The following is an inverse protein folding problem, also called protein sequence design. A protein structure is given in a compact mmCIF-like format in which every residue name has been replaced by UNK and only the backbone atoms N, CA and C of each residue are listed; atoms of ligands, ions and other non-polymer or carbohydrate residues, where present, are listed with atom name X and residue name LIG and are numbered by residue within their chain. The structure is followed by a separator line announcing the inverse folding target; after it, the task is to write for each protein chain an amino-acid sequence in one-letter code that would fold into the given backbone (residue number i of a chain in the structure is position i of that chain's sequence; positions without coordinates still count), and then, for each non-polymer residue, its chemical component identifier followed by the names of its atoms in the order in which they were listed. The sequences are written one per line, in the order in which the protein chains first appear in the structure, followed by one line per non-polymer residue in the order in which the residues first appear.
data_IF_741241402150
#
_entry.id   IF_741241402150
#
_cell.length_a   1.000
_cell.length_b   1.000
_cell.length_c   1.000
_cell.angle_alpha   90.00
_cell.angle_beta   90.00
_cell.angle_gamma   90.00
#
_symmetry.space_group_name_H-M   'P 1'
#
loop_
_entity.id
_entity.type
_entity.pdbx_description
1 polymer ?
#
# COMPACT_ATOMS: atom_id res chain seq x y z
N UNK A 1 -6.83 24.82 -3.53
CA UNK A 1 -7.75 24.82 -4.67
C UNK A 1 -9.06 25.04 -4.00
N UNK A 2 -9.50 25.81 -4.34
CA UNK A 2 -11.23 25.48 -3.75
C UNK A 2 -11.66 24.25 -4.34
N UNK A 3 -12.35 23.33 -3.46
CA UNK A 3 -13.04 22.17 -4.23
C UNK A 3 -14.57 22.57 -3.73
N UNK A 4 -15.17 23.38 -3.59
CA UNK A 4 -16.40 23.55 -3.02
C UNK A 4 -16.75 22.95 -1.67
N UNK A 5 -15.77 22.13 -1.28
CA UNK A 5 -15.88 21.72 0.45
C UNK A 5 -14.41 21.84 0.68
N UNK A 6 -13.77 21.19 2.43
CA UNK A 6 -12.83 20.93 2.42
C UNK A 6 -12.93 19.76 2.44
N UNK A 7 -11.56 18.62 2.21
CA UNK A 7 -10.41 19.49 2.41
C UNK A 7 -10.27 20.31 1.03
N UNK A 8 -9.25 21.27 1.24
CA UNK A 8 -8.44 22.22 -0.21
C UNK A 8 -7.95 21.16 -0.98
N UNK A 9 -7.54 21.04 -2.39
CA UNK A 9 -6.93 20.86 -3.01
C UNK A 9 -5.45 21.15 -3.53
N UNK A 10 -4.42 20.68 -3.74
CA UNK A 10 -3.23 20.84 -4.02
C UNK A 10 -2.84 20.94 -5.45
N UNK A 11 -1.87 21.40 -5.86
CA UNK A 11 -1.57 20.72 -7.35
C UNK A 11 0.38 20.88 -7.07
N UNK A 12 0.80 19.90 -7.14
CA UNK A 12 2.09 19.50 -6.74
C UNK A 12 3.42 20.35 -8.00
N UNK A 13 4.02 21.37 -7.28
CA UNK A 13 4.64 21.84 -8.56
C UNK A 13 5.41 21.55 -9.73
N UNK A 14 5.66 20.25 -9.44
CA UNK A 14 6.07 19.25 -10.96
C UNK A 14 5.32 18.84 -11.71
N UNK A 15 3.75 19.40 -11.81
CA UNK A 15 3.30 19.58 -12.57
C UNK A 15 3.06 20.55 -12.94
N UNK A 16 3.25 21.78 -12.82
CA UNK A 16 3.15 23.47 -12.98
C UNK A 16 4.37 23.80 -13.90
N UNK A 17 4.12 25.01 -14.89
CA UNK A 17 5.23 25.45 -15.44
C UNK A 17 6.45 25.70 -14.83
N UNK A 18 7.68 25.71 -15.50
CA UNK A 18 9.06 25.95 -14.61
C UNK A 18 8.89 27.44 -13.81
N UNK A 19 8.16 28.46 -15.15
CA UNK A 19 8.23 29.18 -14.74
C UNK A 19 7.01 29.85 -14.04
N UNK A 20 6.82 30.30 -12.64
CA UNK A 20 5.80 30.94 -11.81
C UNK A 20 4.92 31.65 -13.10
N UNK A 21 5.31 32.73 -13.21
CA UNK A 21 4.52 33.99 -13.92
C UNK A 21 3.80 33.27 -15.36
N UNK A 22 3.88 31.88 -15.43
CA UNK A 22 2.69 30.97 -16.60
C UNK A 22 2.21 29.96 -15.66
N UNK A 23 2.13 30.32 -14.29
CA UNK A 23 1.09 29.36 -13.55
C UNK A 23 -0.42 29.91 -13.60
N UNK A 24 -1.50 29.04 -13.60
CA UNK A 24 -2.66 29.47 -13.83
C UNK A 24 -2.60 30.63 -12.68
N UNK A 25 -3.39 31.77 -13.13
CA UNK A 25 -4.18 32.65 -12.35
C UNK A 25 -4.91 32.62 -11.10
N UNK A 26 -5.30 33.22 -10.06
CA UNK A 26 -5.79 33.25 -9.08
C UNK A 26 -7.44 32.95 -9.57
N UNK A 27 -8.28 32.36 -9.13
CA UNK A 27 -9.73 32.23 -9.67
C UNK A 27 -9.77 31.69 -10.82
N UNK A 28 -9.14 30.86 -11.68
CA UNK A 28 -9.05 29.97 -12.96
C UNK A 28 -9.37 28.59 -12.38
N UNK A 29 -10.48 28.25 -12.90
CA UNK A 29 -11.17 27.16 -13.10
C UNK A 29 -10.70 25.97 -13.98
N UNK A 30 -10.92 24.65 -13.45
CA UNK A 30 -10.28 23.90 -14.49
C UNK A 30 -10.93 22.16 -14.25
N UNK A 31 -10.44 21.31 -14.96
CA UNK A 31 -10.71 20.17 -14.62
C UNK A 31 -9.67 19.33 -13.78
N UNK A 32 -9.62 18.63 -12.77
CA UNK A 32 -8.33 17.55 -12.55
C UNK A 32 -8.69 15.98 -12.19
N UNK A 33 -8.16 15.37 -11.96
CA UNK A 33 -7.98 14.26 -11.58
C UNK A 33 -7.27 13.90 -10.08
N UNK A 34 -8.05 13.16 -9.88
CA UNK A 34 -7.19 13.09 -7.77
C UNK A 34 -6.16 11.95 -7.76
N UNK A 35 -5.13 12.33 -7.55
CA UNK A 35 -3.94 11.70 -7.40
C UNK A 35 -4.20 10.58 -5.87
N UNK A 36 -4.69 11.36 -4.80
CA UNK A 36 -4.28 11.24 -3.57
C UNK A 36 -5.33 11.48 -2.79
N UNK A 37 -6.27 11.09 -1.72
CA UNK A 37 -6.63 12.06 -1.21
C UNK A 37 -6.85 11.37 0.72
N UNK A 38 -6.20 12.91 1.07
CA UNK A 38 -6.08 12.18 2.69
C UNK A 38 -7.06 13.29 3.61
N UNK A 39 -7.04 12.93 4.81
CA UNK A 39 -7.49 13.99 6.03
C UNK A 39 -6.90 15.24 5.46
N UNK A 40 -7.57 16.15 5.40
CA UNK A 40 -6.73 17.57 5.42
C UNK A 40 -6.59 18.04 3.90
N UNK A 41 -6.11 17.47 3.09
CA UNK A 41 -5.84 17.47 2.12
C UNK A 41 -6.21 16.56 0.79
N UNK A 42 -6.21 17.08 -0.42
CA UNK A 42 -6.18 16.39 -2.10
C UNK A 42 -5.69 16.89 -2.27
N UNK A 43 -4.21 15.21 -3.43
CA UNK A 43 -3.31 16.04 -4.51
C UNK A 43 -3.86 15.66 -5.89
N UNK A 44 -3.82 16.89 -6.60
CA UNK A 44 -4.34 17.05 -7.68
C UNK A 44 -4.04 16.86 -9.21
N UNK A 45 -3.73 16.77 -10.21
CA UNK A 45 -3.19 16.65 -11.82
C UNK A 45 -4.04 17.47 -12.46
N UNK A 46 -3.61 18.42 -12.40
CA UNK A 46 -4.74 19.18 -13.74
C UNK A 46 -4.69 18.52 -15.25
N UNK A 47 -6.20 18.31 -15.94
CA UNK A 47 -6.60 17.73 -16.94
C UNK A 47 -6.46 18.94 -17.66
N UNK A 48 -6.12 20.27 -17.63
CA UNK A 48 -6.09 21.19 -18.55
C UNK A 48 -4.75 21.87 -19.17
N UNK A 49 -4.70 21.31 -20.19
CA UNK A 49 -2.84 21.15 -20.92
C UNK A 49 -2.59 22.53 -20.48
N UNK A 50 -3.09 24.21 -20.52
CA UNK A 50 -2.77 25.07 -20.25
C UNK A 50 -2.23 25.70 -18.76
N UNK A 51 -2.61 24.93 -17.75
CA UNK A 51 -2.03 24.57 -16.37
C UNK A 51 -1.02 23.59 -15.94
N UNK A 52 -0.51 23.10 -17.37
CA UNK A 52 0.66 21.79 -17.08
C UNK A 52 2.20 22.49 -17.58
N UNK A 53 2.76 22.10 -17.04
CA UNK A 53 4.85 22.26 -17.60
C UNK A 53 4.69 21.39 -18.62
N UNK A 54 5.45 21.81 -20.04
CA UNK A 54 5.69 20.51 -20.39
C UNK A 54 6.63 19.78 -20.59
N UNK A 55 7.09 19.58 -19.14
CA UNK A 55 7.79 17.99 -18.57
C UNK A 55 6.67 17.49 -18.48
N UNK A 56 5.44 17.60 -17.64
CA UNK A 56 4.49 16.46 -17.79
C UNK A 56 4.35 15.67 -18.03
N UNK A 57 4.38 14.50 -18.09
CA UNK A 57 3.96 13.10 -18.73
C UNK A 57 2.47 12.82 -17.92
N UNK A 58 2.07 12.55 -19.13
CA UNK A 58 0.33 11.87 -19.01
C UNK A 58 0.62 10.36 -18.21
N UNK A 59 1.43 9.38 -19.20
CA UNK A 59 0.86 8.15 -19.05
C UNK A 59 2.10 7.67 -20.32
N UNK A 60 2.54 6.31 -19.89
CA UNK A 60 3.55 5.67 -20.78
C UNK A 60 2.43 4.42 -21.63
N UNK A 61 1.38 4.29 -21.40
CA UNK A 61 0.61 3.93 -22.09
C UNK A 61 -0.25 4.68 -22.65
N UNK A 62 -0.74 3.86 -24.07
CA UNK A 62 -2.20 3.94 -24.81
C UNK A 62 -3.21 3.36 -24.32
N UNK A 63 -4.32 3.96 -24.98
CA UNK A 63 -5.59 3.81 -23.87
C UNK A 63 -5.89 2.27 -24.02
N UNK A 64 -5.61 1.35 -25.34
CA UNK A 64 -5.65 0.14 -25.46
C UNK A 64 -4.47 -0.57 -24.46
N UNK A 65 -3.44 -0.15 -24.81
CA UNK A 65 -2.56 -0.83 -23.24
C UNK A 65 -3.18 -1.05 -21.84
N UNK A 66 -3.81 0.58 -21.87
CA UNK A 66 -4.37 0.66 -20.44
C UNK A 66 -5.58 0.10 -20.23
N UNK A 67 -5.88 -0.54 -21.23
CA UNK A 67 -7.27 -1.23 -20.75
C UNK A 67 -7.19 -2.82 -20.72
N UNK A 68 -5.54 -3.37 -21.40
CA UNK A 68 -4.97 -4.47 -20.98
C UNK A 68 -4.52 -4.56 -19.49
N UNK A 69 -3.91 -3.66 -18.89
CA UNK A 69 -3.55 -3.35 -17.53
C UNK A 69 -4.84 -3.21 -16.44
N UNK A 70 -5.67 -2.29 -16.87
CA UNK A 70 -7.04 -2.39 -15.81
C UNK A 70 -7.57 -4.39 -15.76
N UNK A 71 -7.70 -4.69 -16.85
CA UNK A 71 -8.20 -5.93 -17.13
C UNK A 71 -7.66 -6.97 -16.15
N UNK A 72 -5.52 -6.88 -15.96
CA UNK A 72 -5.02 -7.73 -15.59
C UNK A 72 -4.98 -7.56 -13.97
N UNK A 73 -5.55 -5.69 -13.44
CA UNK A 73 -5.35 -5.32 -12.13
C UNK A 73 -6.62 -5.25 -11.66
N UNK A 74 -7.92 -5.84 -11.75
CA UNK A 74 -9.02 -5.12 -11.81
C UNK A 74 -9.01 -4.61 -9.83
N UNK A 75 -10.32 -3.30 -9.78
CA UNK A 75 -10.41 -3.21 -8.34
C UNK A 75 -10.60 -4.13 -7.35
N UNK A 76 -9.99 -3.84 -6.34
CA UNK A 76 -10.12 -4.95 -5.06
C UNK A 76 -8.71 -6.06 -5.28
N UNK A 77 -8.29 -6.00 -6.49
CA UNK A 77 -7.85 -7.25 -6.78
C UNK A 77 -6.08 -6.78 -5.77
N UNK A 78 -5.09 -8.28 -5.72
CA UNK A 78 -4.56 -8.02 -4.46
C UNK A 78 -3.06 -8.69 -5.06
N UNK A 79 -1.93 -7.46 -5.10
CA UNK A 79 -0.45 -7.24 -6.02
C UNK A 79 0.54 -7.69 -5.22
N UNK A 80 1.32 -7.98 -5.24
CA UNK A 80 2.83 -8.15 -4.73
C UNK A 80 3.30 -6.78 -4.96
N UNK A 81 3.51 -6.33 -4.34
CA UNK A 81 4.60 -5.20 -4.80
C UNK A 81 5.84 -4.62 -4.31
N UNK A 82 6.85 -4.28 -4.62
CA UNK A 82 8.08 -3.74 -3.76
C UNK A 82 8.14 -2.30 -3.32
N UNK A 83 8.23 -2.53 -2.49
CA UNK A 83 8.83 -0.42 -2.03
C UNK A 83 10.36 -0.76 -2.54
N UNK A 84 10.09 0.47 -3.34
CA UNK A 84 11.58 1.37 -4.18
C UNK A 84 11.97 2.38 -3.69
N UNK A 85 11.21 3.29 -3.03
CA UNK A 85 11.57 4.56 -2.78
C UNK A 85 10.88 4.99 -1.24
N UNK A 86 11.22 5.45 -0.19
CA UNK A 86 10.26 6.53 0.61
C UNK A 86 10.35 7.64 0.65
N UNK A 87 9.74 8.48 0.73
CA UNK A 87 10.06 9.95 0.49
C UNK A 87 9.50 10.22 2.60
N UNK A 88 9.98 10.44 3.39
CA UNK A 88 9.44 10.82 4.09
C UNK A 88 8.86 12.16 4.72
N UNK A 89 9.20 13.38 3.78
CA UNK A 89 8.82 14.69 4.02
C UNK A 89 7.12 14.43 3.60
N UNK A 90 6.72 13.75 3.30
CA UNK A 90 5.03 13.55 2.79
C UNK A 90 4.56 12.33 3.43
N UNK A 91 5.21 11.42 4.34
CA UNK A 91 4.51 10.18 4.56
C UNK A 91 4.50 9.31 3.41
N UNK A 92 5.02 9.28 2.30
CA UNK A 92 4.92 8.31 0.94
C UNK A 92 5.99 7.49 0.90
N UNK A 93 5.61 6.30 0.14
CA UNK A 93 6.62 5.68 -0.58
C UNK A 93 6.12 4.79 -1.59
N UNK A 94 6.38 4.67 -3.08
CA UNK A 94 6.86 4.40 -3.95
C UNK A 94 6.60 2.56 -3.71
N UNK A 95 5.76 1.98 -4.29
CA UNK A 95 5.53 0.54 -5.00
C UNK A 95 5.79 0.43 -6.07
N UNK A 96 6.66 -0.65 -6.81
CA UNK A 96 6.21 -1.18 -7.88
C UNK A 96 6.14 -2.74 -8.18
N UNK A 97 5.13 -2.75 -9.07
CA UNK A 97 4.85 -4.32 -9.33
C UNK A 97 4.86 -4.64 -10.46
N UNK A 98 5.10 -5.53 -11.07
CA UNK A 98 5.48 -5.28 -12.64
C UNK A 98 6.17 -4.38 -13.47
N UNK A 99 5.48 -4.21 -14.47
CA UNK A 99 5.35 -3.00 -14.98
C UNK A 99 4.98 -1.94 -14.21
N UNK A 100 4.13 -1.83 -13.46
CA UNK A 100 3.23 -0.76 -12.79
C UNK A 100 4.28 -0.12 -11.66
N UNK A 101 3.50 1.29 -11.45
CA UNK A 101 3.99 1.90 -9.70
C UNK A 101 3.06 2.29 -9.24
N UNK A 102 2.93 2.72 -7.79
CA UNK A 102 1.91 3.18 -7.02
C UNK A 102 2.59 4.41 -6.08
N UNK A 103 1.99 5.20 -5.85
CA UNK A 103 2.81 6.10 -4.33
C UNK A 103 1.52 5.95 -3.36
N UNK A 104 1.86 5.16 -1.98
CA UNK A 104 1.00 4.90 -1.32
C UNK A 104 1.41 5.87 0.15
N UNK A 105 0.78 6.10 0.90
CA UNK A 105 1.18 6.91 2.19
C UNK A 105 1.13 5.73 3.35
N UNK A 106 2.06 5.94 4.59
CA UNK A 106 1.92 5.51 5.69
C UNK A 106 1.70 6.38 6.96
N UNK A 107 1.14 6.04 7.97
CA UNK A 107 1.06 6.08 8.76
C UNK A 107 1.33 6.45 10.38
N UNK A 108 1.86 4.89 10.18
CA UNK A 108 2.50 4.39 11.65
C UNK A 108 4.14 4.36 11.49
N UNK A 109 4.19 3.20 10.42
CA UNK A 109 5.84 2.81 10.52
C UNK A 109 6.49 2.93 8.98
N UNK A 110 7.42 3.60 8.78
CA UNK A 110 8.28 4.16 7.47
C UNK A 110 8.67 2.13 6.91
N UNK A 111 7.95 2.18 5.87
CA UNK A 111 8.51 0.62 4.93
C UNK A 111 9.83 0.91 4.72
N UNK A 112 10.71 -0.30 4.85
CA UNK A 112 11.33 -0.49 4.33
C UNK A 112 11.97 -0.68 2.71
N UNK A 113 12.80 0.11 2.10
CA UNK A 113 13.02 -0.27 0.74
C UNK A 113 13.55 -1.29 0.31
N UNK A 114 13.37 -1.73 -0.39
CA UNK A 114 13.32 -3.40 -0.93
C UNK A 114 12.53 -4.27 -0.36
N UNK A 115 11.46 -4.25 0.43
CA UNK A 115 10.80 -4.94 1.05
C UNK A 115 9.60 -4.95 -0.05
N UNK A 116 8.99 -6.58 0.56
CA UNK A 116 7.65 -6.47 -0.66
C UNK A 116 6.41 -7.01 0.59
N UNK A 117 5.43 -6.16 0.02
CA UNK A 117 4.34 -6.07 0.46
C UNK A 117 3.09 -6.47 0.13
N UNK A 118 1.78 -7.30 0.00
CA UNK A 118 0.53 -7.14 -0.18
C UNK A 118 -0.19 -5.82 -0.77
N UNK A 119 -0.72 -4.97 -1.35
CA UNK A 119 -1.67 -4.12 -1.87
C UNK A 119 -2.67 -4.33 -2.40
N UNK A 120 -3.84 -3.62 -2.03
CA UNK A 120 -4.88 -3.34 -2.65
C UNK A 120 -4.87 -2.80 -3.46
N UNK A 121 -5.85 -3.00 -4.85
CA UNK A 121 -6.45 -1.95 -6.24
C UNK A 121 -7.13 -1.84 -5.77
N UNK A 122 -7.50 0.37 -5.73
CA UNK A 122 -8.12 0.63 -4.91
C UNK A 122 -9.08 2.06 -5.78
N UNK A 123 -8.02 2.31 -7.16
CA UNK A 123 -8.44 3.32 -8.28
C UNK A 123 -7.75 2.73 -9.26
N UNK A 124 -8.88 2.86 -10.63
CA UNK A 124 -7.66 3.22 -11.88
C UNK A 124 -8.07 5.06 -12.42
N UNK A 125 -7.11 5.12 -12.55
CA UNK A 125 -7.20 6.57 -12.89
C UNK A 125 -6.77 6.60 -14.25
N UNK A 126 -7.91 7.36 -14.97
CA UNK A 126 -7.83 7.24 -16.60
C UNK A 126 -7.33 8.12 -17.26
N UNK A 127 -6.58 9.36 -17.12
CA UNK A 127 -6.03 10.22 -17.28
C UNK A 127 -4.34 9.90 -17.75
N UNK A 128 -4.34 9.96 -16.13
CA UNK A 128 -3.16 9.28 -15.85
C UNK A 128 -2.57 7.80 -16.13
N UNK A 129 -3.32 6.98 -16.55
CA UNK A 129 -2.96 5.81 -16.70
C UNK A 129 -2.33 4.90 -15.34
N UNK A 130 -2.38 5.39 -14.27
CA UNK A 130 -2.55 4.90 -12.92
C UNK A 130 -3.58 3.94 -12.25
N UNK A 131 -2.38 3.18 -11.71
CA UNK A 131 -2.80 1.99 -10.05
C UNK A 131 -3.05 2.82 -9.23
N UNK A 132 -4.02 3.18 -8.50
CA UNK A 132 -3.91 3.47 -6.77
C UNK A 132 -4.47 2.26 -6.20
N UNK A 133 -2.99 2.30 -5.18
CA UNK A 133 -2.91 1.00 -4.49
C UNK A 133 -3.64 1.47 -2.95
N UNK A 134 -3.60 0.69 -1.58
CA UNK A 134 -3.49 1.06 -0.45
C UNK A 134 -2.78 -0.44 -0.11
N UNK A 135 -2.35 -0.12 1.05
CA UNK A 135 -1.93 -1.37 1.44
C UNK A 135 -2.31 -2.28 1.92
N UNK A 136 -2.54 -3.97 1.83
CA UNK A 136 -3.73 -4.67 2.27
C UNK A 136 -3.16 -4.85 3.56
N UNK A 137 -4.39 -5.12 4.72
CA UNK A 137 -3.87 -5.20 6.40
C UNK A 137 -3.47 -6.73 6.18
N UNK A 138 -2.25 -6.96 7.14
CA UNK A 138 -1.43 -8.15 6.94
C UNK A 138 -2.80 -9.59 7.55
N UNK A 139 -2.90 -10.48 6.42
CA UNK A 139 -3.78 -10.92 7.04
C UNK A 139 -3.53 -11.73 8.70
N UNK A 140 -5.03 -12.24 9.29
CA UNK A 140 -4.35 -12.23 11.10
C UNK A 140 -3.51 -13.36 11.02
N UNK A 141 -2.32 -13.36 11.51
CA UNK A 141 -1.21 -14.52 11.76
C UNK A 141 -1.63 -15.76 11.93
N UNK A 142 -2.05 -16.79 11.27
CA UNK A 142 -2.61 -18.08 11.94
C UNK A 142 -2.05 -18.51 13.09
N UNK A 143 -1.96 -17.90 14.34
CA UNK A 143 -1.48 -18.64 15.10
C UNK A 143 -0.95 -19.91 15.19
N UNK A 144 0.11 -20.66 14.57
CA UNK A 144 0.76 -21.74 15.16
C UNK A 144 -0.05 -22.25 16.18
N UNK A 145 -0.65 -23.59 16.46
CA UNK A 145 -1.06 -23.97 16.69
C UNK A 145 0.11 -24.38 18.10
N UNK A 146 -0.33 -23.74 19.23
CA UNK A 146 1.46 -24.01 20.51
C UNK A 146 1.66 -25.73 20.49
N UNK A 147 2.15 -26.25 19.99
CA UNK A 147 3.20 -27.75 19.82
C UNK A 147 2.46 -28.58 21.41
N UNK A 148 1.18 -28.64 21.73
CA UNK A 148 1.66 -29.18 23.18
C UNK A 148 2.43 -30.08 23.17
N UNK A 149 3.46 -29.74 24.02
CA UNK A 149 4.46 -30.79 24.78
C UNK A 149 3.97 -31.97 25.40
N UNK A 150 3.54 -33.22 24.30
CA UNK A 150 4.01 -34.31 24.78
C UNK A 150 4.66 -34.63 25.94
N UNK A 151 3.90 -34.21 27.39
CA UNK A 151 4.35 -35.07 28.66
C UNK A 151 4.31 -36.65 28.54
N UNK A 152 5.29 -37.27 27.73
CA UNK A 152 5.86 -38.59 28.13
C UNK A 152 5.91 -38.57 29.68
N UNK A 153 5.04 -39.24 30.73
CA UNK A 153 5.52 -39.83 31.49
C UNK A 153 5.80 -41.35 31.38
N UNK A 154 7.76 -41.41 32.24
CA UNK A 154 8.11 -42.63 31.80
C UNK A 154 8.42 -43.45 33.34
N UNK A 155 7.62 -43.14 34.42
CA UNK A 155 8.02 -44.44 35.68
C UNK A 155 6.13 -44.35 36.08
N UNK A 156 6.15 -45.90 35.93
CA UNK A 156 4.96 -46.43 36.96
C UNK A 156 4.85 -47.74 36.78
N UNK A 157 6.55 -48.33 37.16
CA UNK A 157 6.85 -49.58 37.27
C UNK A 157 6.59 -50.43 38.75
N UNK A 158 5.26 -50.99 38.90
CA UNK A 158 5.35 -52.06 40.02
C UNK A 158 6.26 -53.02 39.75
N UNK A 159 6.93 -53.03 41.48
CA UNK A 159 7.25 -54.28 42.21
C UNK A 159 6.77 -54.57 43.52
N UNK A 160 5.68 -55.20 43.73
CA UNK A 160 5.94 -56.63 44.21
C UNK A 160 6.49 -56.62 45.56
N UNK A 161 5.59 -56.93 46.60
CA UNK A 161 5.86 -57.18 47.93
C UNK A 161 6.72 -58.81 47.88
N UNK A 162 7.59 -59.04 49.58
CA UNK A 162 8.29 -60.39 49.54
C UNK A 162 7.96 -60.59 51.04
N UNK A 163 7.11 -60.64 51.89
CA UNK A 163 6.75 -60.71 53.10
C UNK A 163 7.89 -61.88 53.27
N UNK A 164 8.68 -61.97 54.89
CA UNK A 164 10.01 -62.45 54.99
C UNK A 164 8.78 -62.94 56.63
N UNK A 165 8.67 -64.49 56.60
CA UNK A 165 8.41 -65.40 57.96
C UNK A 165 9.50 -65.31 58.70
N UNK A 166 9.57 -65.00 60.22
CA UNK A 166 10.15 -65.27 61.12
C UNK A 166 9.16 -66.26 61.97
N UNK A 167 10.07 -67.41 61.70
CA UNK A 167 9.75 -68.73 62.75
C UNK A 167 10.09 -67.93 63.87
N UNK A 168 9.42 -67.98 65.63
CA UNK A 168 10.14 -68.28 66.66
C UNK A 168 8.90 -69.73 66.91
N UNK A 169 10.08 -70.55 67.27
CA UNK A 169 10.08 -71.83 68.84
C UNK A 169 8.55 -72.63 68.44
#
# INVERSE_FOLDING_TARGET
MDLGHPPEGWVDMLHLPFDPSQWPVVGRSGLFEVLQHRPGQVRLFPLDAGMRGPRTRYSRWSGAEWAVVTRRYPLGALVLGMVTDVFPGNREYAVSFDDCGSVIEYDDHEPVVGSTGRFRVTRHLEWTHRILLTAAPEPPQRRSPKTARSAADPHGRARRGYERKLRSR
#
